data_IF_921170583426
#
_entry.id   IF_921170583426
#
_cell.length_a   1.000
_cell.length_b   1.000
_cell.length_c   1.000
_cell.angle_alpha   90.00
_cell.angle_beta   90.00
_cell.angle_gamma   90.00
#
_symmetry.space_group_name_H-M   'P 1'
#
loop_
_entity.id
_entity.type
_entity.pdbx_description
1 polymer ?
#
# COMPACT_ATOMS: atom_id res chain seq x y z
N UNK A 1 -3.39 -22.99 -0.82
CA UNK A 1 -3.85 -21.86 -1.09
C UNK A 1 -4.08 -20.49 -0.25
N UNK A 2 -3.92 -19.71 0.37
CA UNK A 2 -4.65 -18.81 1.24
C UNK A 2 -6.07 -18.50 1.08
N UNK A 3 -6.59 -19.29 2.25
CA UNK A 3 -7.71 -19.40 2.46
C UNK A 3 -8.54 -18.16 2.90
N UNK A 4 -8.83 -17.25 1.00
CA UNK A 4 -8.85 -15.87 1.36
C UNK A 4 -10.71 -15.64 1.99
N UNK A 5 -11.11 -16.74 2.32
CA UNK A 5 -12.43 -16.31 3.32
C UNK A 5 -12.07 -16.25 4.64
N UNK A 6 -10.91 -16.59 4.87
CA UNK A 6 -10.89 -16.42 6.66
C UNK A 6 -9.96 -14.59 6.78
N UNK A 7 -9.84 -13.62 5.32
CA UNK A 7 -9.26 -12.45 5.83
C UNK A 7 -10.93 -11.69 6.68
N UNK A 8 -10.38 -11.46 7.89
CA UNK A 8 -11.32 -10.49 8.09
C UNK A 8 -10.67 -9.07 7.84
N UNK A 9 -11.70 -7.83 7.63
CA UNK A 9 -11.29 -6.85 7.34
C UNK A 9 -12.38 -5.60 7.90
N UNK A 10 -11.74 -5.01 8.89
CA UNK A 10 -12.27 -3.95 9.62
C UNK A 10 -11.97 -2.46 9.35
N UNK A 11 -12.78 -1.93 8.85
CA UNK A 11 -12.13 -0.39 8.67
C UNK A 11 -12.39 0.64 9.99
N UNK A 12 -11.54 1.25 10.04
CA UNK A 12 -11.76 2.25 11.69
C UNK A 12 -12.48 3.28 10.96
N UNK A 13 -13.71 3.44 12.15
CA UNK A 13 -14.81 4.68 11.49
C UNK A 13 -13.62 6.29 12.13
N UNK A 14 -12.55 5.99 12.76
CA UNK A 14 -12.11 7.39 13.86
C UNK A 14 -10.77 7.68 12.39
N UNK A 15 -11.46 8.01 10.97
CA UNK A 15 -10.58 8.61 9.63
C UNK A 15 -10.01 10.08 10.07
N UNK A 16 -8.79 10.18 10.00
CA UNK A 16 -8.32 11.40 9.76
C UNK A 16 -8.70 12.24 7.85
N UNK A 17 -8.94 13.62 8.07
CA UNK A 17 -9.13 14.25 6.89
C UNK A 17 -8.60 15.69 7.10
N UNK A 18 -7.86 16.04 6.02
CA UNK A 18 -7.13 18.18 6.18
C UNK A 18 -7.23 17.75 4.48
N UNK A 19 -8.33 18.78 3.88
CA UNK A 19 -8.44 19.25 2.91
C UNK A 19 -8.59 18.13 1.53
N UNK A 20 -7.63 17.63 1.07
CA UNK A 20 -7.91 16.86 -0.42
C UNK A 20 -7.02 15.41 0.28
N UNK A 21 -6.30 15.57 1.55
CA UNK A 21 -5.92 14.58 1.91
C UNK A 21 -6.97 13.40 2.83
N UNK A 22 -6.53 11.83 3.06
CA UNK A 22 -7.60 11.44 4.08
C UNK A 22 -6.48 10.17 4.36
N UNK A 23 -6.66 9.81 5.71
CA UNK A 23 -5.95 8.51 6.56
C UNK A 23 -6.99 7.31 6.93
N UNK A 24 -7.10 6.57 6.19
CA UNK A 24 -8.12 5.69 6.68
C UNK A 24 -7.37 4.47 7.21
N UNK A 25 -7.71 3.82 8.75
CA UNK A 25 -7.15 3.06 9.40
C UNK A 25 -8.02 1.94 9.17
N UNK A 26 -7.21 0.58 8.52
CA UNK A 26 -7.61 -1.21 8.39
C UNK A 26 -7.06 -1.96 9.42
N UNK A 27 -8.00 -2.67 10.02
CA UNK A 27 -7.22 -3.90 10.92
C UNK A 27 -7.28 -5.48 9.98
N UNK A 28 -6.96 -6.07 9.49
CA UNK A 28 -6.99 -6.58 8.83
C UNK A 28 -6.35 -8.25 9.58
N UNK A 29 -7.28 -9.32 9.25
CA UNK A 29 -7.02 -10.42 10.21
C UNK A 29 -7.04 -11.70 9.56
N UNK A 30 -6.68 -12.41 9.84
CA UNK A 30 -7.08 -13.73 9.51
C UNK A 30 -7.48 -14.80 10.67
N UNK A 31 -8.82 -15.67 9.98
CA UNK A 31 -8.90 -16.18 11.31
C UNK A 31 -8.49 -17.39 12.27
N UNK A 32 -8.57 -17.46 13.65
CA UNK A 32 -7.54 -18.11 14.23
C UNK A 32 -5.97 -17.15 14.51
N UNK A 33 -5.44 -16.24 14.06
CA UNK A 33 -4.43 -15.31 13.75
C UNK A 33 -4.67 -14.32 14.72
N UNK A 34 -3.30 -14.17 16.24
CA UNK A 34 -4.04 -13.06 17.55
C UNK A 34 -3.37 -11.56 17.04
N UNK A 35 -2.61 -12.07 15.85
CA UNK A 35 -2.39 -10.45 15.46
C UNK A 35 -2.71 -10.11 14.43
N UNK A 36 -3.79 -9.33 14.39
CA UNK A 36 -4.44 -8.28 13.08
C UNK A 36 -2.71 -7.42 12.57
N UNK A 37 -2.74 -7.08 11.56
CA UNK A 37 -2.05 -5.84 10.57
C UNK A 37 -3.19 -5.22 10.38
N UNK A 38 -2.68 -3.71 11.27
CA UNK A 38 -2.46 -2.42 10.84
C UNK A 38 -2.59 -2.11 9.38
N UNK A 39 -2.93 -1.75 8.62
CA UNK A 39 -2.69 -0.79 7.23
C UNK A 39 -3.67 0.41 7.29
N UNK A 40 -2.81 1.56 7.04
CA UNK A 40 -3.25 2.38 6.66
C UNK A 40 -3.33 3.22 5.15
N UNK A 41 -4.43 3.45 4.81
CA UNK A 41 -4.78 4.02 3.25
C UNK A 41 -4.57 5.62 3.28
N UNK A 42 -3.45 5.78 2.67
CA UNK A 42 -3.59 7.16 2.40
C UNK A 42 -3.96 7.62 1.20
N UNK A 43 -4.80 8.58 1.11
CA UNK A 43 -5.99 8.90 -0.17
C UNK A 43 -5.26 10.46 -0.33
N UNK A 44 -6.07 10.37 -1.78
CA UNK A 44 -5.79 11.71 -1.89
C UNK A 44 -7.25 11.93 -3.15
N UNK A 45 -7.60 13.51 -2.83
CA UNK A 45 -8.50 13.75 -3.54
C UNK A 45 -8.71 14.49 -4.75
N UNK A 46 -8.94 13.99 -5.99
CA UNK A 46 -8.63 14.33 -7.37
C UNK A 46 -10.86 14.97 -7.54
N UNK A 47 -10.95 14.24 -8.69
CA UNK A 47 -12.36 14.20 -8.50
C UNK A 47 -13.20 13.04 -8.02
N UNK A 48 -12.36 11.92 -7.47
CA UNK A 48 -12.66 10.96 -6.49
C UNK A 48 -11.22 10.85 -5.52
N UNK A 49 -11.64 10.29 -4.53
CA UNK A 49 -11.06 9.67 -3.93
C UNK A 49 -9.87 8.55 -4.25
N UNK A 50 -8.53 8.34 -4.59
CA UNK A 50 -7.83 7.51 -5.22
C UNK A 50 -6.74 7.16 -3.60
N UNK A 51 -6.39 5.99 -3.55
CA UNK A 51 -5.56 5.41 -2.85
C UNK A 51 -4.18 5.81 -3.48
N UNK A 52 -3.22 6.55 -2.76
CA UNK A 52 -1.55 6.13 -3.14
C UNK A 52 -0.67 6.31 -3.32
N UNK A 53 -0.81 5.60 -1.79
CA UNK A 53 0.32 4.80 -0.83
C UNK A 53 -0.84 4.00 0.45
N UNK A 54 0.15 2.90 0.95
CA UNK A 54 -0.41 2.02 1.88
C UNK A 54 0.78 1.99 2.99
N UNK A 55 0.77 2.50 4.15
CA UNK A 55 1.21 1.89 5.49
C UNK A 55 1.22 0.33 6.29
N UNK A 56 1.90 -0.15 5.82
CA UNK A 56 1.75 -1.39 6.42
C UNK A 56 2.64 -1.58 8.04
N UNK A 57 1.78 -1.62 8.73
CA UNK A 57 2.64 -1.09 10.41
C UNK A 57 3.11 -0.19 9.78
N UNK A 58 3.15 0.80 9.75
CA UNK A 58 3.63 2.05 9.91
C UNK A 58 4.70 2.59 8.81
N UNK A 59 4.97 1.68 7.83
CA UNK A 59 5.81 1.30 6.77
C UNK A 59 5.25 2.23 5.72
N UNK A 60 5.57 2.72 4.94
CA UNK A 60 5.15 3.66 3.49
C UNK A 60 5.53 2.35 2.43
N UNK A 61 4.79 1.55 1.86
CA UNK A 61 4.60 0.81 0.68
C UNK A 61 5.59 1.90 -0.52
N UNK A 62 5.39 2.98 -0.89
CA UNK A 62 5.70 3.43 -1.57
C UNK A 62 7.22 3.29 -1.28
N UNK A 63 8.03 3.60 0.17
CA UNK A 63 9.33 3.98 0.25
C UNK A 63 9.94 2.84 0.20
N UNK A 64 9.16 1.39 0.75
CA UNK A 64 10.17 0.10 0.35
C UNK A 64 9.90 -0.01 -1.00
N UNK A 65 9.34 0.39 -2.10
CA UNK A 65 9.38 0.07 -3.61
C UNK A 65 10.69 1.68 -3.66
N UNK A 66 10.39 2.68 -3.58
CA UNK A 66 11.91 3.41 -3.82
C UNK A 66 12.95 3.18 -3.88
N UNK A 67 13.19 2.36 -2.13
CA UNK A 67 14.34 2.05 -2.10
C UNK A 67 15.03 0.57 -3.14
N UNK A 68 13.70 -0.02 -3.72
CA UNK A 68 14.15 -1.42 -4.48
C UNK A 68 14.52 -0.73 -5.76
N UNK A 69 13.52 0.47 -6.22
CA UNK A 69 13.80 0.82 -7.52
C UNK A 69 15.16 1.90 -7.75
N UNK A 70 16.10 2.41 -6.78
CA UNK A 70 16.42 3.94 -6.90
C UNK A 70 17.89 2.74 -6.81
N UNK A 71 18.11 1.60 -6.37
CA UNK A 71 18.90 0.43 -6.50
C UNK A 71 19.25 -0.14 -7.81
N UNK A 72 18.24 -0.43 -8.22
CA UNK A 72 17.99 -0.74 -9.61
C UNK A 72 18.26 0.32 -10.76
N UNK A 73 17.72 1.61 -10.44
CA UNK A 73 17.93 2.97 -11.55
C UNK A 73 19.65 2.93 -11.93
N UNK A 74 19.84 3.24 -10.15
CA UNK A 74 21.56 3.42 -10.28
C UNK A 74 22.66 2.77 -10.95
N UNK A 75 22.11 1.46 -11.09
CA UNK A 75 22.62 0.04 -11.54
C UNK A 75 22.38 -0.03 -13.31
N UNK A 76 21.57 0.29 -13.76
CA UNK A 76 20.87 -0.10 -15.22
C UNK A 76 20.14 0.91 -15.81
N UNK A 77 19.90 2.12 -15.24
CA UNK A 77 18.97 3.08 -16.11
C UNK A 77 17.70 3.24 -15.60
N UNK A 78 16.98 4.14 -15.95
CA UNK A 78 15.63 4.16 -16.10
C UNK A 78 14.48 3.33 -16.99
N UNK A 79 15.16 3.67 -18.06
CA UNK A 79 14.96 2.81 -19.46
C UNK A 79 14.71 1.55 -19.60
N UNK A 80 15.90 0.57 -18.73
CA UNK A 80 16.18 -0.90 -18.91
C UNK A 80 15.21 -1.23 -17.25
N UNK A 81 14.54 -0.70 -16.27
CA UNK A 81 14.17 -0.39 -15.48
C UNK A 81 12.49 -0.73 -15.99
N UNK A 82 12.07 0.29 -16.87
CA UNK A 82 10.93 0.15 -17.52
C UNK A 82 10.57 -0.96 -18.10
N UNK A 83 11.39 -0.91 -19.18
CA UNK A 83 11.71 -2.09 -20.44
C UNK A 83 11.16 -3.22 -19.61
N UNK A 84 11.80 -3.69 -18.40
CA UNK A 84 11.59 -4.96 -17.99
C UNK A 84 10.41 -5.13 -17.67
N UNK A 85 9.81 -3.59 -16.77
CA UNK A 85 8.49 -3.87 -16.19
C UNK A 85 7.23 -3.85 -17.22
N UNK A 86 7.24 -3.96 -18.75
CA UNK A 86 6.91 -3.86 -19.42
C UNK A 86 6.31 -5.19 -20.06
N UNK A 87 8.04 -5.72 -20.53
CA UNK A 87 8.14 -7.23 -20.46
C UNK A 87 7.50 -8.34 -19.91
N UNK A 88 6.75 -7.56 -18.71
CA UNK A 88 6.41 -9.16 -17.90
C UNK A 88 5.07 -8.42 -17.51
N UNK A 89 4.19 -7.61 -18.77
CA UNK A 89 3.18 -8.10 -18.56
C UNK A 89 2.00 -8.47 -19.95
#
# INVERSE_FOLDING_TARGET
YPDWENINIVVDKNFSQTESLANVKLLVSIENDSYPLTIALKLKKSNRWKIYDLDIQSVSLIDIFKIGYDSKIKRQGIERLVNKMLSKS
#
